data_IF_277161987069
#
_entry.id   IF_277161987069
#
_cell.length_a   1.000
_cell.length_b   1.000
_cell.length_c   1.000
_cell.angle_alpha   90.00
_cell.angle_beta   90.00
_cell.angle_gamma   90.00
#
_symmetry.space_group_name_H-M   'P 1'
#
loop_
_entity.id
_entity.type
_entity.pdbx_description
1 polymer ?
#
# COMPACT_ATOMS: atom_id res chain seq x y z
N UNK A 1 11.76 -14.83 -10.21
CA UNK A 1 11.26 -14.84 -9.06
C UNK A 1 11.09 -13.83 -8.47
N UNK A 2 12.40 -13.48 -7.95
CA UNK A 2 13.25 -12.41 -6.96
C UNK A 2 12.73 -10.61 -7.25
N UNK A 3 12.39 -10.35 -8.43
CA UNK A 3 12.22 -9.47 -8.87
C UNK A 3 10.67 -9.25 -9.16
N UNK A 4 10.25 -10.50 -9.40
CA UNK A 4 8.79 -10.23 -9.94
C UNK A 4 7.80 -10.35 -8.32
N UNK A 5 8.27 -10.68 -7.01
CA UNK A 5 7.37 -10.19 -5.82
C UNK A 5 7.86 -8.47 -5.65
N UNK A 6 8.85 -8.18 -6.10
CA UNK A 6 9.57 -6.61 -5.58
C UNK A 6 8.06 -6.18 -6.95
N UNK A 7 8.43 -6.31 -7.73
CA UNK A 7 7.33 -6.11 -8.93
C UNK A 7 5.76 -5.66 -8.43
N UNK A 8 5.87 -7.09 -8.10
CA UNK A 8 4.24 -7.22 -7.77
C UNK A 8 4.24 -6.05 -6.54
N UNK A 9 4.83 -5.65 -5.25
CA UNK A 9 4.52 -4.46 -4.31
C UNK A 9 4.46 -3.42 -4.99
N UNK A 10 5.71 -2.92 -5.75
CA UNK A 10 5.38 -1.72 -6.21
C UNK A 10 4.35 -1.51 -7.09
N UNK A 11 4.26 -2.29 -7.76
CA UNK A 11 2.54 -2.44 -8.57
C UNK A 11 1.25 -1.98 -7.87
N UNK A 12 1.51 -2.92 -6.30
CA UNK A 12 0.43 -2.73 -5.46
C UNK A 12 0.28 -0.78 -4.89
N UNK A 13 1.83 -0.59 -4.88
CA UNK A 13 2.13 1.08 -4.42
C UNK A 13 1.37 2.06 -5.14
N UNK A 14 2.15 1.69 -6.19
CA UNK A 14 1.66 2.56 -7.27
C UNK A 14 0.36 2.56 -7.79
N UNK A 15 -0.24 1.67 -7.54
CA UNK A 15 -1.84 1.61 -8.10
C UNK A 15 -2.79 2.12 -6.53
N UNK A 16 -2.44 2.03 -5.64
CA UNK A 16 -3.55 2.02 -4.55
C UNK A 16 -3.01 2.79 -3.15
N UNK A 17 -1.86 3.11 -3.27
CA UNK A 17 -1.15 3.63 -2.28
C UNK A 17 -2.01 4.98 -1.99
N UNK A 18 -2.34 5.59 -2.55
CA UNK A 18 -2.70 7.47 -3.42
C UNK A 18 -4.49 7.01 -2.33
N UNK A 19 -5.07 5.78 -2.39
CA UNK A 19 -6.42 5.81 -2.07
C UNK A 19 -6.21 5.41 -0.31
N UNK A 20 -5.56 4.41 -0.52
CA UNK A 20 -4.73 3.66 1.09
C UNK A 20 -4.42 5.24 1.85
N UNK A 21 -3.58 6.09 1.61
CA UNK A 21 -3.39 7.20 2.64
C UNK A 21 -4.77 8.35 2.65
N UNK A 22 -5.53 7.94 1.59
CA UNK A 22 -6.80 8.96 1.73
C UNK A 22 -7.70 8.26 2.74
N UNK A 23 -7.98 6.81 3.45
CA UNK A 23 -8.78 6.55 4.01
C UNK A 23 -8.31 6.70 5.10
N UNK A 24 -6.92 5.98 5.33
CA UNK A 24 -6.09 5.59 6.58
C UNK A 24 -5.72 6.79 7.56
N UNK A 25 -5.45 8.22 6.48
CA UNK A 25 -5.17 9.62 7.44
C UNK A 25 -6.40 10.81 6.71
N UNK A 26 -7.81 10.52 6.24
CA UNK A 26 -8.64 11.56 5.90
C UNK A 26 -7.96 12.85 4.87
N UNK A 27 -6.86 12.13 3.95
CA UNK A 27 -6.39 13.56 3.37
C UNK A 27 -7.20 13.76 2.11
N UNK A 28 -6.67 14.59 1.61
CA UNK A 28 -7.20 14.59 0.01
C UNK A 28 -5.95 13.86 -1.00
N UNK A 29 -7.30 13.65 -2.13
CA UNK A 29 -6.36 12.10 -3.21
C UNK A 29 -5.42 13.44 -3.79
N UNK A 30 -5.50 14.65 -4.51
CA UNK A 30 -3.95 15.83 -4.18
C UNK A 30 -2.89 15.68 -3.36
N UNK A 31 -3.12 15.65 -1.94
CA UNK A 31 -2.26 15.56 -1.00
C UNK A 31 -1.16 14.35 -1.10
N UNK A 32 -2.08 13.27 -1.09
CA UNK A 32 -1.51 11.79 -0.94
C UNK A 32 -0.51 12.09 -2.04
N UNK A 33 -1.28 12.40 -3.39
CA UNK A 33 -0.01 11.52 -4.72
C UNK A 33 0.54 12.64 -5.07
N UNK A 34 0.52 14.10 -4.23
CA UNK A 34 1.85 14.93 -4.32
C UNK A 34 2.85 14.52 -3.13
N UNK A 35 2.67 13.70 -2.31
CA UNK A 35 3.45 13.37 -1.11
C UNK A 35 3.84 12.19 -1.64
N UNK A 36 3.71 11.00 -2.34
CA UNK A 36 3.87 9.72 -3.14
C UNK A 36 4.65 10.43 -4.19
N UNK A 37 4.37 10.99 -4.80
CA UNK A 37 5.58 11.65 -6.02
C UNK A 37 6.67 12.74 -5.38
N UNK A 38 6.62 13.50 -4.47
CA UNK A 38 7.37 14.29 -4.34
C UNK A 38 8.83 13.64 -2.65
N UNK A 39 7.87 13.15 -2.45
CA UNK A 39 9.05 12.22 -0.89
C UNK A 39 9.39 10.35 -1.65
N UNK A 40 8.22 9.94 -1.57
CA UNK A 40 8.30 8.24 -1.64
C UNK A 40 9.26 8.09 -3.34
N UNK A 41 9.01 8.61 -4.16
CA UNK A 41 9.56 7.78 -5.65
C UNK A 41 10.86 9.42 -5.52
N UNK A 42 11.42 10.19 -5.59
CA UNK A 42 12.77 10.24 -4.85
C UNK A 42 13.28 9.83 -4.09
N UNK A 43 12.81 9.14 -3.05
CA UNK A 43 13.64 8.07 -1.85
C UNK A 43 13.94 6.98 -2.65
N UNK A 44 13.13 6.03 -3.56
CA UNK A 44 13.13 4.83 -4.49
C UNK A 44 14.60 5.39 -4.96
N UNK A 45 13.90 6.41 -6.11
CA UNK A 45 15.22 6.51 -6.88
C UNK A 45 16.88 6.53 -6.30
N UNK A 46 16.73 7.51 -5.06
CA UNK A 46 18.19 7.06 -4.25
C UNK A 46 18.30 6.21 -3.76
N UNK A 47 17.54 5.51 -3.66
CA UNK A 47 18.00 4.01 -3.33
C UNK A 47 18.53 3.17 -4.22
N UNK A 48 17.60 3.32 -5.78
CA UNK A 48 18.28 2.36 -6.94
C UNK A 48 19.52 3.00 -6.98
N UNK A 49 19.85 4.41 -7.03
CA UNK A 49 21.23 5.08 -7.34
C UNK A 49 22.32 4.74 -6.40
N UNK A 50 22.31 4.93 -5.24
CA UNK A 50 22.68 4.48 -4.25
C UNK A 50 22.95 2.87 -4.19
N UNK A 51 22.49 2.12 -4.34
CA UNK A 51 22.68 0.41 -4.70
C UNK A 51 23.69 0.25 -5.92
N UNK A 52 23.46 1.01 -6.98
CA UNK A 52 24.32 1.33 -8.03
C UNK A 52 26.03 1.47 -7.92
N UNK A 53 26.16 2.90 -6.88
CA UNK A 53 27.55 3.14 -6.60
C UNK A 53 27.72 2.55 -5.48
N UNK A 54 27.22 1.70 -4.06
CA UNK A 54 27.94 0.66 -3.70
C UNK A 54 28.52 -0.12 -4.47
N UNK A 55 28.00 -0.85 -5.06
CA UNK A 55 28.05 -2.29 -6.08
C UNK A 55 29.50 -1.56 -6.86
N UNK A 56 29.49 -0.52 -7.77
CA UNK A 56 30.56 -0.09 -8.51
C UNK A 56 31.73 -0.01 -7.64
N UNK A 57 31.61 0.67 -6.67
CA UNK A 57 32.79 1.34 -5.81
C UNK A 57 33.64 0.50 -5.29
N UNK A 58 32.41 -0.95 -4.31
CA UNK A 58 33.40 -2.07 -3.42
C UNK A 58 33.68 -3.37 -4.68
N UNK A 59 33.32 -2.83 -6.14
CA UNK A 59 33.16 -4.15 -7.31
C UNK A 59 33.07 -5.10 -6.70
N UNK A 60 31.22 -5.36 -5.79
CA UNK A 60 30.98 -6.71 -5.61
C UNK A 60 31.03 -7.34 -6.68
N UNK A 61 31.29 -8.89 -5.64
CA UNK A 61 31.19 -10.17 -5.95
C UNK A 61 30.25 -10.42 -6.44
N UNK A 62 29.58 -11.21 -7.24
CA UNK A 62 28.43 -12.18 -7.47
C UNK A 62 27.86 -12.39 -5.64
N UNK A 63 28.67 -12.80 -5.32
CA UNK A 63 27.95 -13.64 -4.14
C UNK A 63 27.72 -11.73 -2.73
N UNK A 64 28.91 -11.22 -2.76
CA UNK A 64 28.67 -10.47 -2.04
C UNK A 64 26.99 -9.51 -2.81
N UNK A 65 26.88 -9.34 -3.90
CA UNK A 65 25.67 -8.79 -4.58
C UNK A 65 24.62 -9.37 -3.61
N UNK A 66 24.59 -10.63 -3.74
CA UNK A 66 23.51 -11.69 -3.24
C UNK A 66 23.30 -11.37 -1.68
N UNK A 67 24.53 -11.05 -1.31
CA UNK A 67 24.25 -10.71 0.17
C UNK A 67 23.67 -9.12 0.69
N UNK A 68 24.26 -8.59 -0.31
CA UNK A 68 23.46 -6.93 -0.27
C UNK A 68 22.10 -7.27 -0.23
N UNK A 69 21.45 -7.76 -1.49
CA UNK A 69 20.07 -7.88 -1.77
C UNK A 69 19.84 -8.28 -0.31
N UNK A 70 19.97 -9.58 0.55
CA UNK A 70 19.02 -10.09 1.30
C UNK A 70 19.13 -9.20 2.77
N UNK A 71 20.73 -8.74 3.08
CA UNK A 71 20.38 -7.82 4.09
C UNK A 71 19.80 -7.22 3.64
N UNK A 72 19.44 -5.81 2.26
CA UNK A 72 18.61 -4.90 2.13
C UNK A 72 17.42 -5.16 2.52
N UNK A 73 16.92 -6.42 2.07
CA UNK A 73 15.28 -6.41 2.07
C UNK A 73 15.26 -6.92 3.52
N UNK A 74 15.95 -7.56 3.78
CA UNK A 74 15.99 -8.00 5.42
C UNK A 74 15.22 -6.22 6.70
N UNK A 75 16.60 -5.32 6.35
CA UNK A 75 16.22 -3.79 6.57
C UNK A 75 15.28 -3.51 6.37
N UNK A 76 14.49 -3.86 4.96
CA UNK A 76 13.49 -3.28 4.23
C UNK A 76 11.86 -3.91 5.42
N UNK A 77 12.14 -4.56 5.29
CA UNK A 77 11.13 -5.53 6.28
C UNK A 77 10.90 -4.89 7.53
N UNK A 78 12.38 -4.70 8.56
CA UNK A 78 12.36 -4.64 9.97
C UNK A 78 11.94 -3.03 10.09
N UNK A 79 11.84 -2.15 8.97
CA UNK A 79 11.53 -0.84 8.86
C UNK A 79 9.89 -0.50 8.66
N UNK A 80 9.60 -2.03 7.59
CA UNK A 80 7.81 -1.88 7.06
C UNK A 80 7.00 -2.36 8.34
N UNK A 81 7.74 -3.55 9.26
CA UNK A 81 7.03 -3.84 10.44
C UNK A 81 6.19 -2.68 11.38
N UNK A 82 6.68 -1.59 11.96
CA UNK A 82 5.79 -0.69 12.36
C UNK A 82 4.98 -0.57 11.62
N UNK A 83 4.46 0.00 10.24
CA UNK A 83 3.59 0.40 9.35
C UNK A 83 2.10 -0.28 10.01
N UNK A 84 2.34 -1.72 10.07
CA UNK A 84 1.46 -2.92 10.46
C UNK A 84 0.63 -1.63 11.68
N UNK A 85 1.14 -0.54 12.52
CA UNK A 85 0.27 -0.51 13.46
C UNK A 85 0.10 1.04 13.43
N UNK A 86 0.95 1.33 12.39
CA UNK A 86 0.76 3.18 11.95
C UNK A 86 -0.33 3.37 11.13
N UNK A 87 -1.49 4.14 11.87
CA UNK A 87 -2.74 4.89 11.00
C UNK A 87 -3.93 4.65 12.01
N UNK A 88 -5.09 5.19 11.49
CA UNK A 88 -6.07 6.06 12.02
C UNK A 88 -6.94 4.31 12.27
N UNK A 89 -7.66 4.56 13.61
CA UNK A 89 -8.50 3.52 13.44
C UNK A 89 -9.78 3.96 12.95
N UNK A 90 -10.78 3.32 12.94
CA UNK A 90 -12.08 3.47 11.98
C UNK A 90 -12.71 4.19 12.80
N UNK A 91 -13.05 5.93 11.85
CA UNK A 91 -13.84 6.75 12.93
C UNK A 91 -15.52 5.89 12.87
N UNK A 92 -16.32 6.54 13.91
CA UNK A 92 -17.85 6.34 13.89
C UNK A 92 -18.28 6.87 13.16
N UNK A 93 -19.31 6.24 12.39
CA UNK A 93 -19.78 6.79 11.11
C UNK A 93 -21.79 6.17 11.34
N UNK A 94 -22.61 7.39 11.29
CA UNK A 94 -23.84 6.85 10.91
C UNK A 94 -24.53 6.92 9.49
N UNK A 95 -25.23 5.63 9.60
CA UNK A 95 -25.59 5.48 8.04
C UNK A 95 -27.38 4.52 8.48
N UNK A 96 -28.13 4.73 7.56
CA UNK A 96 -29.39 4.09 7.78
C UNK A 96 -29.35 2.65 7.31
N UNK A 97 -28.00 1.90 6.79
CA UNK A 97 -28.07 0.86 6.77
C UNK A 97 -26.52 -0.13 7.18
N UNK A 98 -25.96 -0.08 7.82
CA UNK A 98 -25.04 -1.00 7.91
C UNK A 98 -24.90 -2.36 8.76
N UNK A 99 -24.50 -3.11 8.74
CA UNK A 99 -24.13 -4.70 8.86
C UNK A 99 -23.77 -4.33 10.56
N UNK A 100 -23.97 -4.55 11.47
CA UNK A 100 -23.10 -4.83 12.93
C UNK A 100 -22.47 -5.38 13.33
N UNK A 101 -21.76 -6.37 12.89
CA UNK A 101 -20.71 -7.52 12.67
C UNK A 101 -20.11 -6.60 11.68
N UNK A 102 -20.07 -6.39 10.36
CA UNK A 102 -18.96 -5.45 9.76
C UNK A 102 -18.46 -4.47 10.37
N UNK A 103 -19.23 -3.64 10.49
CA UNK A 103 -18.75 -2.09 11.01
C UNK A 103 -18.17 -2.38 12.92
N UNK A 104 -18.30 -3.11 13.11
CA UNK A 104 -17.50 -3.70 14.52
C UNK A 104 -17.70 -2.80 15.79
N UNK A 105 -19.07 -2.43 15.58
CA UNK A 105 -19.91 -1.88 16.64
C UNK A 105 -19.79 0.18 16.68
N UNK A 106 -18.83 0.48 15.51
CA UNK A 106 -18.95 1.70 15.38
C UNK A 106 -19.68 2.71 14.95
N UNK A 107 -21.33 1.75 14.74
CA UNK A 107 -22.48 2.56 13.62
C UNK A 107 -22.90 3.07 14.60
N UNK A 108 -23.62 3.88 13.83
CA UNK A 108 -25.40 4.36 14.85
C UNK A 108 -26.48 4.59 13.78
N UNK A 109 -27.40 3.77 14.29
CA UNK A 109 -28.95 3.93 13.17
C UNK A 109 -29.19 5.36 13.50
N UNK A 110 -29.60 5.33 12.24
CA UNK A 110 -30.18 7.10 11.57
C UNK A 110 -31.56 6.87 11.50
N UNK A 111 -32.09 5.81 11.04
CA UNK A 111 -33.44 5.27 10.35
C UNK A 111 -34.46 5.85 11.25
N UNK A 112 -34.45 5.73 12.40
CA UNK A 112 -35.56 6.45 13.26
C UNK A 112 -35.78 8.28 13.52
N UNK A 113 -34.48 8.40 13.42
CA UNK A 113 -34.32 10.20 13.36
C UNK A 113 -34.45 10.95 12.00
N UNK A 114 -33.81 9.96 11.38
CA UNK A 114 -34.44 10.47 9.48
C UNK A 114 -35.22 10.16 8.80
N UNK A 115 -36.32 9.22 9.53
CA UNK A 115 -37.48 8.53 9.37
C UNK A 115 -38.66 9.46 8.40
N UNK A 116 -38.76 10.30 8.81
CA UNK A 116 -39.47 12.04 8.25
C UNK A 116 -38.84 12.46 6.93
N UNK A 117 -37.54 12.28 6.89
CA UNK A 117 -36.89 12.72 5.28
C UNK A 117 -37.03 11.65 4.67
N UNK A 118 -37.46 11.82 3.48
CA UNK A 118 -37.79 11.14 2.07
C UNK A 118 -36.29 10.82 1.28
N UNK A 119 -35.37 10.55 2.13
CA UNK A 119 -33.94 10.10 1.78
C UNK A 119 -33.54 9.40 0.32
N UNK A 120 -32.93 9.72 -0.77
CA UNK A 120 -32.46 8.73 -1.32
C UNK A 120 -31.44 7.73 -0.91
N UNK A 121 -31.54 6.50 -1.11
CA UNK A 121 -30.33 5.65 -0.77
C UNK A 121 -29.17 5.50 -1.65
N UNK A 122 -29.27 6.26 -2.10
CA UNK A 122 -28.27 6.64 -3.43
C UNK A 122 -27.05 8.19 -2.65
N UNK A 123 -27.51 9.06 -1.82
CA UNK A 123 -27.19 10.23 -1.32
C UNK A 123 -26.55 9.62 -0.48
N UNK A 124 -25.06 10.30 -1.31
CA UNK A 124 -23.75 10.58 -0.19
C UNK A 124 -22.93 11.88 -0.81
N UNK A 125 -23.04 12.47 0.79
CA UNK A 125 -22.72 13.89 0.58
C UNK A 125 -22.33 13.98 2.87
N UNK A 126 -20.92 13.58 2.85
CA UNK A 126 -20.55 13.49 4.50
C UNK A 126 -20.71 14.65 4.65
N UNK A 127 -21.13 14.52 6.43
CA UNK A 127 -21.37 16.15 7.15
C UNK A 127 -20.61 15.26 8.52
N UNK A 128 -20.00 16.36 9.19
CA UNK A 128 -19.70 16.26 10.37
C UNK A 128 -20.33 16.74 11.20
N UNK A 129 -20.83 15.88 12.49
CA UNK A 129 -21.98 16.58 13.53
C UNK A 129 -21.12 16.65 14.69
N UNK A 130 -21.33 17.82 14.75
CA UNK A 130 -21.49 18.59 16.41
C UNK A 130 -20.92 17.82 17.62
N UNK A 131 -21.45 16.62 17.31
CA UNK A 131 -21.14 14.96 18.17
C UNK A 131 -19.86 14.66 17.85
N UNK A 132 -18.71 15.24 16.42
CA UNK A 132 -18.32 14.36 16.15
C UNK A 132 -18.67 12.57 15.46
N UNK A 133 -19.70 12.10 15.18
CA UNK A 133 -19.92 11.29 14.48
C UNK A 133 -19.89 11.77 12.94
N UNK A 134 -19.58 11.35 12.07
CA UNK A 134 -20.22 11.26 10.33
C UNK A 134 -21.04 10.83 9.80
N UNK A 135 -21.99 11.58 9.15
CA UNK A 135 -23.29 11.03 8.42
C UNK A 135 -23.28 11.45 7.27
N UNK A 136 -23.66 10.17 6.81
CA UNK A 136 -24.01 9.45 5.08
C UNK A 136 -24.22 10.73 4.10
N UNK A 137 -25.15 11.92 4.75
CA UNK A 137 -25.26 12.64 4.11
C UNK A 137 -26.59 13.77 5.37
N UNK A 138 -26.46 14.94 4.68
CA UNK A 138 -27.44 16.19 5.81
C UNK A 138 -28.73 15.50 5.68
N UNK A 139 -29.46 14.86 4.62
CA UNK A 139 -30.76 14.37 4.56
C UNK A 139 -30.82 13.31 6.11
N UNK A 140 -29.84 12.25 5.69
CA UNK A 140 -29.84 11.45 6.78
C UNK A 140 -29.22 11.51 8.43
N UNK A 141 -28.68 12.87 8.12
CA UNK A 141 -28.72 13.75 9.94
C UNK A 141 -29.98 14.59 10.19
N UNK A 142 -30.79 14.54 8.79
CA UNK A 142 -32.30 15.03 9.20
C UNK A 142 -31.92 16.86 9.18
N UNK A 143 -31.14 17.30 8.85
CA UNK A 143 -30.73 18.69 8.68
C UNK A 143 -31.86 19.36 7.77
N UNK A 144 -32.51 20.88 8.37
CA UNK A 144 -33.32 21.72 7.32
C UNK A 144 -32.92 22.92 7.28
N UNK A 145 -31.88 23.21 7.72
CA UNK A 145 -31.53 24.47 7.44
C UNK A 145 -29.86 24.16 6.44
N UNK A 146 -29.64 25.25 5.51
CA UNK A 146 -28.36 24.74 4.65
C UNK A 146 -27.75 26.58 4.82
N UNK A 147 -26.52 27.13 5.35
CA UNK A 147 -26.24 28.15 5.62
C UNK A 147 -25.14 28.19 4.57
N UNK A 148 -24.99 29.10 3.73
CA UNK A 148 -24.40 29.11 2.20
C UNK A 148 -23.48 30.92 2.51
N UNK A 149 -22.14 30.13 1.81
CA UNK A 149 -21.35 31.44 1.99
C UNK A 149 -21.40 31.68 0.20
N UNK A 150 -22.12 32.86 0.25
CA UNK A 150 -22.53 33.48 -1.52
C UNK A 150 -20.33 34.05 -2.15
N UNK A 151 -20.23 34.32 -1.28
CA UNK A 151 -18.46 34.85 -1.43
C UNK A 151 -17.51 33.54 -1.83
N UNK A 152 -17.48 32.95 -1.30
CA UNK A 152 -16.82 31.62 -1.83
C UNK A 152 -17.37 30.76 -2.65
N UNK A 153 -18.62 30.95 -2.51
CA UNK A 153 -19.82 30.09 -3.02
C UNK A 153 -19.95 28.30 -2.67
N UNK A 154 -19.92 28.31 -1.56
CA UNK A 154 -19.60 27.22 -0.47
C UNK A 154 -20.61 27.07 0.42
N UNK A 155 -21.11 25.78 0.83
CA UNK A 155 -21.91 25.57 2.07
C UNK A 155 -21.07 25.49 3.38
N UNK A 156 -20.95 26.18 4.20
CA UNK A 156 -20.40 26.63 5.34
C UNK A 156 -20.83 25.78 6.44
N UNK A 157 -22.41 25.63 6.96
CA UNK A 157 -22.65 24.67 8.12
C UNK A 157 -24.35 24.26 7.60
N UNK A 158 -25.01 23.03 8.24
CA UNK A 158 -25.97 22.67 8.48
C UNK A 158 -26.31 22.59 9.79
N UNK A 159 -28.17 22.98 9.91
CA UNK A 159 -28.45 23.25 11.32
C UNK A 159 -29.82 22.55 11.79
N UNK A 160 -30.41 22.29 12.21
CA UNK A 160 -31.60 21.62 12.62
C UNK A 160 -31.86 20.29 12.27
N UNK A 161 -30.27 19.61 12.55
CA UNK A 161 -30.26 18.31 12.32
C UNK A 161 -30.57 17.84 13.53
N UNK A 162 -32.07 16.65 12.99
CA UNK A 162 -32.22 15.80 14.28
C UNK A 162 -32.10 14.64 15.02
N UNK A 163 -30.84 14.30 14.08
CA UNK A 163 -29.93 12.97 14.30
C UNK A 163 -29.02 13.11 14.96
N UNK A 164 -28.57 14.62 15.02
CA UNK A 164 -27.96 15.03 15.59
C UNK A 164 -28.06 15.39 16.98
N UNK A 165 -27.30 14.94 18.32
CA UNK A 165 -27.31 15.15 19.86
C UNK A 165 -26.69 16.23 20.14
N UNK A 166 -26.53 17.12 20.21
CA UNK A 166 -25.96 18.37 20.59
C UNK A 166 -26.57 18.94 22.31
N UNK A 167 -26.00 18.93 23.14
CA UNK A 167 -26.62 19.91 24.52
C UNK A 167 -27.05 21.22 24.35
N UNK A 168 -29.18 21.18 23.76
CA UNK A 168 -29.22 22.47 24.53
C UNK A 168 -29.78 23.24 22.85
N UNK A 169 -29.29 22.68 21.75
CA UNK A 169 -29.77 23.30 20.97
C UNK A 169 -29.56 22.23 19.13
N UNK A 170 -30.70 22.45 18.60
CA UNK A 170 -30.74 21.11 17.41
C UNK A 170 -29.84 20.95 16.47
N UNK A 171 -29.01 20.31 16.83
CA UNK A 171 -27.91 19.47 16.39
C UNK A 171 -27.26 20.38 14.65
N UNK A 172 -25.49 20.92 14.61
CA UNK A 172 -25.45 21.35 13.77
C UNK A 172 -24.48 20.31 13.04
N UNK A 173 -23.80 20.41 11.81
CA UNK A 173 -22.93 19.68 11.38
C UNK A 173 -22.10 20.60 10.38
N UNK A 174 -21.02 20.44 9.91
CA UNK A 174 -20.14 20.99 8.68
C UNK A 174 -19.84 20.60 7.83
N UNK A 175 -19.79 20.41 6.79
CA UNK A 175 -19.66 19.96 5.22
C UNK A 175 -18.16 18.90 5.11
N UNK A 176 -18.36 17.54 4.73
CA UNK A 176 -17.03 17.42 4.96
C UNK A 176 -16.96 16.06 6.01
N UNK A 177 -15.78 14.98 6.10
CA UNK A 177 -15.80 13.98 7.29
C UNK A 177 -15.38 14.95 8.44
N UNK A 178 -15.47 14.67 9.03
CA UNK A 178 -14.98 14.76 10.67
C UNK A 178 -13.45 15.07 11.29
N UNK A 179 -12.72 14.58 9.47
CA UNK A 179 -11.47 14.41 9.56
C UNK A 179 -11.09 13.13 11.19
N UNK A 180 -9.54 12.74 10.90
CA UNK A 180 -9.11 11.78 12.20
C UNK A 180 -8.11 12.45 12.80
N UNK A 181 -8.31 12.87 14.29
CA UNK A 181 -7.63 13.26 15.57
C UNK A 181 -5.53 12.50 14.96
N UNK A 182 -5.79 11.79 14.30
CA UNK A 182 -3.99 11.16 13.89
C UNK A 182 -3.36 11.47 12.77
N UNK A 183 -3.49 12.89 12.61
CA UNK A 183 -3.32 13.21 11.70
C UNK A 183 -1.42 13.30 11.75
N UNK A 184 -0.92 13.59 13.14
CA UNK A 184 0.17 13.48 13.65
C UNK A 184 1.01 12.37 13.52
N UNK A 185 0.48 10.97 12.45
CA UNK A 185 0.81 9.89 12.41
C UNK A 185 1.38 9.78 10.65
N UNK A 186 0.66 10.78 10.37
CA UNK A 186 0.98 10.69 8.75
C UNK A 186 2.51 10.85 8.21
N UNK A 187 3.05 12.08 9.07
CA UNK A 187 4.47 12.49 8.73
C UNK A 187 5.57 11.03 9.15
N UNK A 188 5.25 10.60 10.12
CA UNK A 188 6.50 9.56 10.35
C UNK A 188 5.91 8.10 9.67
N UNK A 189 4.92 7.91 9.11
CA UNK A 189 4.31 6.92 8.05
C UNK A 189 4.86 6.95 6.87
N UNK A 190 4.72 8.47 6.22
CA UNK A 190 5.23 8.89 4.89
C UNK A 190 7.01 8.39 5.10
N UNK A 191 7.62 8.82 6.07
CA UNK A 191 9.14 8.39 6.59
C UNK A 191 9.31 7.60 6.48
N UNK A 192 8.78 6.35 7.49
CA UNK A 192 9.23 5.21 7.15
C UNK A 192 8.89 4.55 5.94
N UNK A 193 7.74 4.84 5.53
CA UNK A 193 7.15 4.34 3.97
C UNK A 193 8.08 4.60 2.83
N UNK A 194 8.69 6.14 2.96
CA UNK A 194 10.05 6.27 1.98
C UNK A 194 11.18 6.02 2.37
N UNK A 195 12.02 5.78 3.96
CA UNK A 195 12.74 4.33 4.21
C UNK A 195 12.80 3.10 3.38
N UNK A 196 11.98 2.53 3.85
CA UNK A 196 11.35 1.16 3.80
C UNK A 196 11.08 1.21 1.52
N UNK A 197 11.23 1.66 1.11
CA UNK A 197 10.79 2.15 -0.24
C UNK A 197 12.31 2.21 -0.87
N UNK A 198 13.56 3.12 -0.17
CA UNK A 198 14.62 3.35 -0.22
C UNK A 198 14.94 2.12 -0.39
N UNK A 199 15.09 1.42 0.71
CA UNK A 199 15.71 -0.55 1.10
C UNK A 199 15.74 -0.90 0.32
N UNK A 200 14.21 -0.97 0.14
CA UNK A 200 13.81 -2.05 -1.10
C UNK A 200 14.66 -1.93 -2.53
N UNK A 201 14.47 -0.77 -2.77
CA UNK A 201 15.20 0.00 -4.19
C UNK A 201 16.46 -0.17 -3.91
N UNK A 202 17.28 -0.33 -3.14
CA UNK A 202 18.85 -0.57 -2.88
C UNK A 202 19.22 -2.12 -3.68
N UNK A 203 18.22 -3.03 -3.71
CA UNK A 203 18.47 -4.47 -4.32
C UNK A 203 17.82 -4.39 -5.70
N UNK A 204 17.37 -3.45 -6.08
CA UNK A 204 16.90 -3.51 -7.57
C UNK A 204 18.29 -3.73 -8.37
N UNK A 205 19.36 -2.47 -8.67
CA UNK A 205 20.53 -2.64 -9.30
C UNK A 205 21.33 -3.88 -8.78
N UNK A 206 21.50 -4.23 -8.29
CA UNK A 206 22.48 -5.37 -7.87
C UNK A 206 21.81 -6.65 -8.11
N UNK A 207 20.56 -6.97 -7.95
CA UNK A 207 19.81 -7.92 -9.04
C UNK A 207 19.66 -7.72 -10.30
N UNK A 208 19.29 -6.99 -10.82
CA UNK A 208 19.41 -6.77 -12.19
C UNK A 208 21.20 -7.21 -12.91
N UNK A 209 21.70 -6.84 -12.31
CA UNK A 209 23.66 -7.03 -12.47
C UNK A 209 23.64 -8.58 -12.30
N UNK A 210 23.45 -9.16 -11.41
CA UNK A 210 23.15 -10.37 -11.38
C UNK A 210 22.49 -10.96 -12.36
N UNK A 211 21.78 -10.92 -12.71
CA UNK A 211 20.91 -11.47 -14.08
C UNK A 211 22.10 -11.35 -15.70
N UNK A 212 22.30 -10.05 -15.94
CA UNK A 212 23.54 -9.62 -16.63
C UNK A 212 24.78 -10.85 -16.67
N UNK A 213 25.69 -10.49 -15.58
CA UNK A 213 26.67 -11.10 -15.60
C UNK A 213 26.49 -13.18 -15.79
N UNK A 214 25.79 -13.66 -15.68
CA UNK A 214 25.28 -15.06 -15.89
C UNK A 214 24.46 -15.15 -17.11
N UNK A 215 24.33 -14.15 -18.28
CA UNK A 215 23.97 -14.38 -19.54
C UNK A 215 24.95 -13.76 -20.05
N UNK A 216 25.67 -15.20 -21.38
CA UNK A 216 26.09 -14.52 -22.79
C UNK A 216 26.02 -13.52 -22.93
N UNK A 217 26.94 -12.58 -23.65
CA UNK A 217 26.87 -11.52 -24.31
C UNK A 217 25.80 -11.14 -25.43
N UNK A 218 25.82 -12.40 -26.32
CA UNK A 218 24.41 -11.93 -27.38
C UNK A 218 23.31 -12.34 -26.52
N UNK A 219 22.75 -13.10 -25.82
CA UNK A 219 21.59 -13.12 -25.03
C UNK A 219 20.71 -12.20 -24.28
N UNK A 220 21.65 -11.42 -23.69
CA UNK A 220 21.94 -10.53 -22.99
C UNK A 220 20.22 -9.15 -23.22
N UNK A 221 20.23 -9.24 -24.56
CA UNK A 221 18.61 -8.22 -24.60
C UNK A 221 17.58 -9.39 -24.53
N UNK A 222 18.17 -10.44 -25.25
CA UNK A 222 16.45 -11.43 -25.46
C UNK A 222 16.03 -12.00 -23.86
N UNK A 223 17.03 -11.81 -23.00
CA UNK A 223 16.92 -12.57 -21.43
C UNK A 223 16.12 -11.28 -20.84
N UNK A 224 16.78 -9.85 -21.02
CA UNK A 224 16.04 -8.59 -20.03
C UNK A 224 14.67 -8.38 -21.19
N UNK A 225 14.39 -8.92 -22.36
CA UNK A 225 12.83 -8.71 -22.51
C UNK A 225 12.08 -9.70 -22.74
N UNK A 226 12.28 -11.07 -22.12
CA UNK A 226 11.74 -11.88 -21.12
C UNK A 226 11.77 -11.93 -19.95
N UNK A 227 12.41 -11.57 -19.11
CA UNK A 227 12.37 -10.95 -17.91
C UNK A 227 11.14 -9.70 -17.89
N UNK A 228 11.20 -9.07 -18.41
CA UNK A 228 10.32 -7.71 -18.28
C UNK A 228 8.60 -8.16 -18.83
N UNK A 229 8.97 -8.68 -19.65
CA UNK A 229 7.17 -9.93 -20.28
C UNK A 229 6.66 -10.34 -18.98
N UNK A 230 7.64 -11.62 -18.49
CA UNK A 230 6.56 -12.09 -17.10
C UNK A 230 7.01 -11.44 -16.27
N UNK A 231 7.51 -10.17 -15.61
CA UNK A 231 7.57 -9.39 -14.58
C UNK A 231 6.64 -8.66 -14.72
N UNK A 232 5.81 -8.41 -15.90
CA UNK A 232 4.44 -7.95 -16.54
C UNK A 232 3.53 -8.83 -16.54
N UNK A 233 3.58 -9.80 -16.84
CA UNK A 233 2.44 -11.10 -16.93
C UNK A 233 2.29 -11.70 -15.11
N UNK A 234 2.90 -12.12 -14.31
CA UNK A 234 3.35 -12.32 -13.09
C UNK A 234 3.28 -11.20 -12.13
N UNK A 235 3.26 -9.98 -12.40
CA UNK A 235 3.41 -9.20 -11.13
C UNK A 235 2.00 -7.83 -11.35
N UNK A 236 2.28 -7.74 -12.95
CA UNK A 236 1.75 -5.91 -12.90
C UNK A 236 0.26 -6.81 -13.79
N UNK A 237 -0.48 -7.79 -14.00
CA UNK A 237 -1.58 -7.98 -14.20
C UNK A 237 -2.33 -8.58 -12.89
N UNK A 238 -1.79 -9.58 -12.45
CA UNK A 238 -2.65 -9.85 -11.29
C UNK A 238 -2.31 -8.87 -9.84
N UNK A 239 -1.17 -8.02 -9.95
CA UNK A 239 -1.26 -6.76 -8.83
C UNK A 239 -2.39 -6.25 -8.40
N UNK A 240 -3.01 -5.18 -9.69
CA UNK A 240 -3.83 -4.44 -9.36
C UNK A 240 -5.07 -5.41 -8.86
N UNK A 241 -5.35 -6.64 -9.45
CA UNK A 241 -6.24 -7.38 -9.23
C UNK A 241 -6.45 -8.34 -7.49
N UNK A 242 -4.96 -8.36 -6.74
CA UNK A 242 -4.94 -8.97 -5.69
C UNK A 242 -5.30 -7.41 -4.70
N UNK A 243 -4.59 -6.42 -5.04
CA UNK A 243 -4.59 -5.64 -4.38
C UNK A 243 -6.22 -4.54 -4.05
N UNK A 244 -6.62 -4.54 -4.99
CA UNK A 244 -8.26 -4.09 -4.90
C UNK A 244 -8.77 -5.10 -4.51
N UNK A 245 -8.67 -6.23 -4.48
CA UNK A 245 -9.55 -7.38 -3.92
C UNK A 245 -9.58 -7.24 -2.60
N UNK A 246 -7.98 -6.74 -1.97
CA UNK A 246 -7.79 -6.46 -0.61
C UNK A 246 -8.77 -5.50 -0.07
N UNK A 247 -8.36 -4.29 -0.89
CA UNK A 247 -9.16 -3.35 -0.26
C UNK A 247 -10.87 -3.36 -0.47
N UNK A 248 -11.22 -4.07 -1.63
CA UNK A 248 -12.63 -4.20 -1.08
C UNK A 248 -13.41 -5.00 -0.24
N UNK A 249 -12.15 -6.18 0.02
CA UNK A 249 -12.43 -6.97 1.49
C UNK A 249 -12.99 -6.37 2.66
N UNK A 250 -12.13 -5.02 3.07
CA UNK A 250 -12.21 -4.04 4.15
C UNK A 250 -13.55 -3.06 4.01
N UNK A 251 -14.50 -3.50 3.07
CA UNK A 251 -15.45 -2.66 2.77
C UNK A 251 -16.55 -2.74 3.75
N UNK A 252 -16.99 -1.45 4.17
CA UNK A 252 -18.16 -1.41 5.21
C UNK A 252 -19.54 -1.25 4.87
N UNK A 253 -19.68 -0.38 3.90
CA UNK A 253 -20.86 -0.45 3.29
C UNK A 253 -20.38 0.08 1.82
N UNK A 254 -20.96 -0.61 0.43
CA UNK A 254 -21.04 -0.64 -0.59
C UNK A 254 -21.97 1.23 -0.88
N UNK A 255 -21.36 1.64 -2.27
CA UNK A 255 -22.19 2.50 -2.77
C UNK A 255 -23.12 1.98 -3.51
N UNK A 256 -24.22 2.38 -4.49
CA UNK A 256 -24.81 2.08 -4.81
C UNK A 256 -25.21 3.05 -6.15
N UNK A 257 -25.06 3.10 -7.29
CA UNK A 257 -25.41 3.49 -8.13
C UNK A 257 -25.94 2.75 -9.47
N UNK A 258 -27.27 3.54 -9.94
CA UNK A 258 -28.34 2.44 -10.83
C UNK A 258 -28.56 1.25 -10.48
N UNK A 259 -29.20 1.08 -9.56
CA UNK A 259 -29.49 -0.26 -8.93
C UNK A 259 -28.12 -1.43 -8.61
N UNK A 260 -27.30 -0.86 -8.70
CA UNK A 260 -25.52 -2.16 -8.92
C UNK A 260 -24.45 -1.41 -7.70
N UNK A 261 -24.25 -2.40 -7.43
CA UNK A 261 -23.18 -1.43 -6.47
C UNK A 261 -21.55 -1.16 -7.28
N UNK A 262 -22.06 -0.16 -6.69
CA UNK A 262 -20.29 1.15 -6.82
C UNK A 262 -19.35 0.91 -5.84
N UNK A 263 -18.74 2.11 -5.51
CA UNK A 263 -16.99 2.20 -5.45
C UNK A 263 -17.69 2.07 -3.41
N UNK A 264 -17.00 1.67 -3.01
CA UNK A 264 -17.13 1.38 -1.33
C UNK A 264 -17.12 2.68 -0.46
N UNK A 265 -17.71 3.26 0.08
CA UNK A 265 -17.95 4.68 0.55
C UNK A 265 -17.27 4.46 2.32
N UNK A 266 -17.67 3.48 2.69
CA UNK A 266 -17.04 3.13 4.37
C UNK A 266 -16.44 1.94 4.01
N UNK A 267 -14.80 2.20 4.57
CA UNK A 267 -13.67 1.17 4.70
C UNK A 267 -13.00 0.90 6.66
N UNK A 268 -13.20 -0.40 6.48
CA UNK A 268 -12.84 -0.67 8.15
C UNK A 268 -11.35 -0.40 7.92
N UNK A 269 -10.55 0.69 8.48
CA UNK A 269 -9.38 1.01 8.64
C UNK A 269 -8.25 0.16 9.04
N UNK A 270 -9.20 -0.45 10.66
CA UNK A 270 -7.87 -1.59 10.86
C UNK A 270 -7.56 -2.80 10.20
N UNK A 271 -8.34 -3.11 9.86
CA UNK A 271 -8.53 -4.25 8.60
C UNK A 271 -7.93 -3.99 7.20
N UNK A 272 -8.09 -2.70 6.45
CA UNK A 272 -7.40 -2.30 5.76
C UNK A 272 -6.32 -2.21 5.68
N UNK A 273 -5.82 -1.63 6.40
CA UNK A 273 -4.03 -1.49 6.58
C UNK A 273 -3.29 -2.84 7.34
N UNK A 274 -3.81 -3.72 7.98
CA UNK A 274 -2.88 -4.79 8.11
C UNK A 274 -3.29 -6.07 7.17
N UNK A 275 -4.28 -6.00 6.10
CA UNK A 275 -4.33 -6.35 4.84
C UNK A 275 -3.39 -5.73 3.42
N UNK A 276 -3.63 -4.69 3.77
CA UNK A 276 -2.85 -3.72 2.37
C UNK A 276 -1.79 -3.87 3.05
N UNK A 277 -1.24 -3.97 4.09
CA UNK A 277 0.54 -3.77 4.31
C UNK A 277 0.87 -5.26 4.71
N UNK A 278 0.10 -6.07 5.10
CA UNK A 278 0.56 -7.73 5.30
C UNK A 278 0.71 -7.73 4.09
N UNK A 279 -0.09 -7.69 2.97
CA UNK A 279 0.03 -8.21 1.50
C UNK A 279 1.91 -7.72 1.26
N UNK A 280 1.55 -6.31 1.05
CA UNK A 280 3.11 -5.84 0.63
C UNK A 280 4.84 -6.70 1.53
N UNK A 281 3.79 -6.52 3.11
CA UNK A 281 5.28 -7.72 3.68
C UNK A 281 5.31 -8.79 3.21
N UNK A 282 3.93 -9.82 3.01
CA UNK A 282 3.90 -11.07 2.38
C UNK A 282 5.03 -11.37 0.99
N UNK A 283 5.08 -9.96 0.55
CA UNK A 283 5.77 -10.32 -1.26
C UNK A 283 7.10 -9.96 -0.81
N UNK A 284 7.36 -9.08 -0.04
CA UNK A 284 8.69 -8.61 0.65
C UNK A 284 9.43 -9.71 0.94
N UNK A 285 8.81 -10.57 2.36
CA UNK A 285 9.38 -12.09 2.60
C UNK A 285 9.11 -13.27 1.95
N UNK A 286 8.77 -13.02 0.24
CA UNK A 286 8.47 -14.25 -0.64
C UNK A 286 9.96 -13.83 -1.15
N UNK A 287 10.18 -12.28 -1.22
CA UNK A 287 11.41 -11.94 -1.97
C UNK A 287 12.61 -11.78 -1.41
N UNK A 288 12.48 -12.14 0.04
CA UNK A 288 13.69 -12.11 1.23
C UNK A 288 13.98 -13.48 0.63
N UNK A 289 12.65 -14.39 0.74
CA UNK A 289 13.68 -16.29 0.80
C UNK A 289 14.02 -16.56 -0.55
N UNK A 290 13.65 -15.98 -1.56
CA UNK A 290 14.20 -16.09 -2.99
C UNK A 290 15.56 -15.70 -3.59
N UNK A 291 16.25 -14.49 -2.44
CA UNK A 291 17.27 -14.00 -2.56
C UNK A 291 18.18 -14.49 -1.79
N UNK A 292 17.53 -15.00 -0.43
CA UNK A 292 18.41 -16.34 0.50
C UNK A 292 18.35 -17.28 -0.47
N UNK A 293 18.09 -17.91 -1.08
CA UNK A 293 18.31 -19.14 -2.10
C UNK A 293 19.17 -18.61 -2.99
N UNK A 294 19.29 -17.81 -3.52
CA UNK A 294 20.10 -17.36 -4.64
C UNK A 294 21.50 -16.90 -4.21
N UNK A 295 21.76 -16.17 -3.16
CA UNK A 295 22.65 -16.02 -2.27
C UNK A 295 23.10 -17.53 -1.65
N UNK A 296 22.66 -18.66 -1.32
CA UNK A 296 22.94 -20.11 -1.36
C UNK A 296 23.86 -20.47 -2.71
N UNK A 297 23.42 -20.64 -3.60
CA UNK A 297 23.71 -21.03 -4.94
C UNK A 297 24.81 -20.02 -5.23
N UNK A 298 24.78 -19.00 -4.94
CA UNK A 298 25.99 -18.29 -5.88
C UNK A 298 27.32 -18.41 -4.68
N UNK A 299 26.97 -18.72 -3.16
CA UNK A 299 27.80 -18.97 -2.46
C UNK A 299 28.35 -20.38 -2.79
N UNK A 300 27.59 -21.56 -3.35
CA UNK A 300 28.03 -22.92 -3.25
C UNK A 300 28.67 -23.05 -4.73
N UNK A 301 28.17 -21.92 -6.37
CA UNK A 301 29.17 -21.84 -7.13
C UNK A 301 30.50 -20.87 -6.73
N UNK A 302 30.98 -20.09 -6.13
CA UNK A 302 32.19 -19.64 -5.39
C UNK A 302 32.44 -20.77 -4.69
N UNK A 303 32.12 -21.52 -4.19
CA UNK A 303 33.12 -22.70 -3.13
C UNK A 303 33.75 -23.62 -4.37
N UNK A 304 33.04 -24.03 -5.23
CA UNK A 304 33.13 -24.83 -6.67
C UNK A 304 34.35 -24.61 -6.90
N UNK A 305 34.59 -23.50 -7.33
CA UNK A 305 35.24 -22.27 -8.17
C UNK A 305 36.77 -22.14 -7.65
N UNK A 306 36.36 -22.04 -5.82
CA UNK A 306 37.65 -21.76 -4.94
C UNK A 306 38.48 -23.76 -5.46
N UNK A 307 37.25 -24.99 -4.78
CA UNK A 307 38.01 -26.23 -5.14
C UNK A 307 38.45 -26.49 -6.06
N UNK A 308 37.86 -25.79 -7.53
CA UNK A 308 38.65 -26.29 -8.75
C UNK A 308 40.25 -25.64 -8.88
N UNK A 309 40.55 -24.45 -8.47
CA UNK A 309 41.89 -23.87 -8.21
C UNK A 309 42.54 -24.26 -7.41
N UNK A 310 42.54 -25.01 -6.17
CA UNK A 310 43.12 -25.12 -5.01
C UNK A 310 43.47 -26.78 -5.52
N UNK A 311 42.76 -27.02 -6.21
CA UNK A 311 43.20 -28.65 -7.14
C UNK A 311 42.40 -28.71 -7.71
N UNK A 312 43.53 -28.93 -8.98
CA UNK A 312 42.53 -29.08 -10.69
C UNK A 312 42.90 -30.06 -11.12
N UNK A 313 43.05 -31.68 -10.22
CA UNK A 313 42.98 -32.79 -10.88
C UNK A 313 41.34 -33.79 -10.40
N UNK A 314 40.90 -33.02 -9.23
CA UNK A 314 39.83 -33.57 -8.54
C UNK A 314 38.71 -33.19 -9.05
N UNK A 315 38.88 -31.84 -10.02
CA UNK A 315 37.56 -31.16 -10.94
C UNK A 315 37.63 -32.26 -12.30
N UNK A 316 38.37 -32.95 -12.74
CA UNK A 316 38.54 -33.72 -13.84
C UNK A 316 37.82 -35.10 -13.39
N UNK A 317 37.41 -35.44 -11.87
CA UNK A 317 36.67 -36.44 -11.85
C UNK A 317 35.27 -36.47 -11.13
N UNK A 318 35.29 -35.43 -11.15
CA UNK A 318 34.00 -35.38 -10.49
C UNK A 318 33.12 -34.44 -12.10
N UNK A 319 33.62 -33.88 -13.05
CA UNK A 319 32.44 -33.57 -14.48
C UNK A 319 32.70 -35.56 -15.20
N UNK A 320 33.45 -36.32 -15.33
CA UNK A 320 33.61 -37.60 -15.78
C UNK A 320 32.15 -38.25 -15.19
N UNK A 321 31.84 -38.10 -13.73
CA UNK A 321 31.52 -38.74 -12.98
C UNK A 321 29.91 -38.35 -13.53
N UNK A 322 29.23 -36.83 -13.87
CA UNK A 322 28.19 -36.34 -14.27
C UNK A 322 27.63 -36.77 -15.11
N UNK A 323 29.01 -37.24 -16.69
CA UNK A 323 27.94 -36.94 -17.55
C UNK A 323 27.67 -39.11 -17.91
N UNK A 324 27.62 -39.93 -16.87
CA UNK A 324 27.25 -41.06 -17.54
C UNK A 324 25.67 -41.18 -16.66
#
# INVERSE_FOLDING_TARGET
MAQANLSAMVCGLATFMAKFLERQFTITASLANLMIGSVNIPGAMAGIVLGGVIMKRFQLSPKQCGAMCVIGMLCCILIALPLLFLGCSTQEFASPHSDPQISGGLWHNVSECSGHCGCSTTAFNPICGSDGIEYISPCYAGCEIVNFDYMENKVTNYTGCRCITSEGSGGSGTPGSCGTRCHHLFLPFMVLSCLAGALASLAQTPSFMLILRNVHPADKSLAIGIQFMLLRILAWLPGPVMFGSVIDSTCIQWGKKCGSKAACQYYNNNLLRQRYIGLQILFEVGALILFIAVYFVLRRKDKVHQDAKDDPESHKLSEKTVKV
#
